data_IF_542969971900
#
_entry.id   IF_542969971900
#
_cell.length_a   1.000
_cell.length_b   1.000
_cell.length_c   1.000
_cell.angle_alpha   90.00
_cell.angle_beta   90.00
_cell.angle_gamma   90.00
#
_symmetry.space_group_name_H-M   'P 1'
#
loop_
_entity.id
_entity.type
_entity.pdbx_description
1 polymer ?
#
# COMPACT_ATOMS: atom_id res chain seq x y z
N UNK A 1 9.23 -49.74 -65.65
CA UNK A 1 8.27 -48.63 -64.88
C UNK A 1 8.29 -49.22 -63.24
N UNK A 2 9.73 -48.93 -62.79
CA UNK A 2 9.53 -48.50 -61.28
C UNK A 2 8.91 -47.27 -60.83
N UNK A 3 7.98 -47.37 -59.48
CA UNK A 3 6.98 -45.99 -59.05
C UNK A 3 7.84 -46.28 -57.54
N UNK A 4 8.31 -45.07 -57.40
CA UNK A 4 8.96 -45.28 -55.96
C UNK A 4 7.96 -44.44 -55.38
N UNK A 5 7.69 -44.69 -54.22
CA UNK A 5 6.32 -44.21 -53.15
C UNK A 5 7.16 -43.77 -52.21
N UNK A 6 7.29 -42.07 -51.67
CA UNK A 6 8.13 -41.60 -50.91
C UNK A 6 6.79 -41.44 -49.59
N UNK A 7 7.52 -42.21 -48.74
CA UNK A 7 6.33 -41.90 -47.32
C UNK A 7 7.16 -40.62 -46.60
N UNK A 8 6.03 -39.60 -46.41
CA UNK A 8 6.60 -38.11 -45.46
C UNK A 8 6.26 -38.53 -44.23
N UNK A 9 6.80 -39.00 -43.36
CA UNK A 9 6.56 -38.87 -41.96
C UNK A 9 6.60 -37.65 -41.14
N UNK A 10 5.10 -37.23 -40.66
CA UNK A 10 5.00 -36.08 -40.14
C UNK A 10 5.23 -36.46 -39.07
N UNK A 11 6.40 -35.95 -38.49
CA UNK A 11 6.72 -35.84 -36.87
C UNK A 11 6.32 -34.76 -36.05
N UNK A 12 5.21 -35.29 -35.66
CA UNK A 12 3.89 -34.30 -34.57
C UNK A 12 4.93 -34.28 -33.65
N UNK A 13 5.80 -32.82 -32.82
CA UNK A 13 6.93 -32.50 -31.96
C UNK A 13 5.41 -32.00 -30.81
N UNK A 14 5.41 -32.59 -30.08
CA UNK A 14 4.26 -32.16 -28.90
C UNK A 14 5.07 -31.77 -27.93
N UNK A 15 5.20 -30.19 -27.77
CA UNK A 15 5.61 -29.15 -27.13
C UNK A 15 4.82 -29.56 -25.27
N UNK A 16 5.40 -30.76 -24.88
CA UNK A 16 4.69 -30.77 -23.38
C UNK A 16 5.36 -29.27 -22.38
N UNK A 17 4.18 -28.50 -22.29
CA UNK A 17 4.58 -27.46 -21.29
C UNK A 17 4.37 -27.79 -19.91
N UNK A 18 5.39 -28.26 -19.63
CA UNK A 18 5.39 -28.87 -17.86
C UNK A 18 5.11 -27.58 -17.25
N UNK A 19 4.01 -27.12 -16.86
CA UNK A 19 3.59 -26.28 -15.95
C UNK A 19 4.39 -26.48 -14.51
N UNK A 20 4.93 -26.33 -14.23
CA UNK A 20 5.87 -26.49 -12.82
C UNK A 20 5.05 -25.30 -11.76
N UNK A 21 4.11 -26.66 -11.61
CA UNK A 21 2.95 -25.67 -10.63
C UNK A 21 3.86 -25.40 -9.18
N UNK A 22 4.16 -24.56 -9.05
CA UNK A 22 4.40 -23.75 -7.63
C UNK A 22 3.30 -24.89 -6.50
N UNK A 23 4.68 -25.07 -5.30
CA UNK A 23 3.96 -25.35 -4.21
C UNK A 23 2.84 -24.89 -3.61
N UNK A 24 1.79 -24.84 -3.83
CA UNK A 24 0.30 -23.66 -3.35
C UNK A 24 0.37 -23.43 -1.65
N UNK A 25 1.05 -24.19 -1.09
CA UNK A 25 1.95 -23.82 0.30
C UNK A 25 2.58 -22.64 0.86
N UNK A 26 3.78 -22.79 -0.55
CA UNK A 26 4.91 -21.88 -0.49
C UNK A 26 4.26 -20.40 -1.38
N UNK A 27 3.31 -20.08 -2.13
CA UNK A 27 2.65 -19.07 -2.95
C UNK A 27 2.12 -18.28 -1.51
N UNK A 28 1.06 -19.34 -0.58
CA UNK A 28 0.26 -18.67 0.19
C UNK A 28 1.05 -17.74 1.43
N UNK A 29 1.97 -18.78 1.48
CA UNK A 29 3.15 -18.67 2.95
C UNK A 29 3.71 -16.85 2.68
N UNK A 30 4.51 -17.04 1.33
CA UNK A 30 4.77 -15.74 0.64
C UNK A 30 3.55 -14.84 0.79
N UNK A 31 2.07 -14.82 0.40
CA UNK A 31 1.14 -13.84 0.48
C UNK A 31 1.14 -13.52 1.97
N UNK A 32 0.78 -14.42 2.91
CA UNK A 32 1.27 -14.52 4.11
C UNK A 32 2.13 -13.49 4.99
N UNK A 33 3.29 -13.61 4.69
CA UNK A 33 4.29 -13.21 5.25
C UNK A 33 4.77 -11.47 4.42
N UNK A 34 3.71 -10.84 3.06
CA UNK A 34 3.73 -9.94 2.52
C UNK A 34 2.82 -9.16 3.44
N UNK A 35 1.38 -9.66 3.78
CA UNK A 35 0.57 -8.97 4.65
C UNK A 35 1.40 -8.98 6.17
N UNK A 36 2.05 -9.25 6.89
CA UNK A 36 2.71 -9.54 8.38
C UNK A 36 3.77 -8.81 8.01
N UNK A 37 4.45 -8.42 7.20
CA UNK A 37 5.28 -7.21 6.87
C UNK A 37 4.80 -5.72 6.61
N UNK A 38 3.60 -5.85 6.71
CA UNK A 38 2.65 -4.38 6.65
C UNK A 38 2.33 -3.72 8.31
N UNK A 39 2.44 -4.70 9.09
CA UNK A 39 2.05 -4.53 10.52
C UNK A 39 2.81 -5.23 11.72
N UNK A 40 2.60 -3.95 12.48
CA UNK A 40 3.42 -4.12 14.16
C UNK A 40 2.84 -4.61 15.43
N UNK A 41 1.87 -5.56 15.08
CA UNK A 41 1.24 -6.23 16.37
C UNK A 41 2.09 -6.70 17.51
N UNK A 42 2.97 -6.68 17.79
CA UNK A 42 3.60 -6.98 18.83
C UNK A 42 4.44 -5.79 19.89
N UNK A 43 4.19 -4.37 18.69
CA UNK A 43 5.06 -3.03 19.64
C UNK A 43 4.29 -1.99 18.93
N UNK A 44 4.35 -0.76 19.06
CA UNK A 44 4.02 0.34 18.81
C UNK A 44 4.62 1.04 17.65
N UNK A 45 3.91 1.50 16.68
CA UNK A 45 5.27 2.67 16.00
C UNK A 45 4.66 4.23 15.73
N UNK A 46 5.98 4.55 15.48
CA UNK A 46 5.81 5.99 15.25
C UNK A 46 6.85 6.50 13.87
N UNK A 47 6.35 7.47 13.42
CA UNK A 47 7.16 8.32 12.54
C UNK A 47 6.87 9.38 11.93
N UNK A 48 7.58 9.84 11.45
CA UNK A 48 7.40 11.39 10.61
C UNK A 48 6.95 11.35 8.98
N UNK A 49 6.04 11.82 8.41
CA UNK A 49 5.43 11.58 6.98
C UNK A 49 5.62 13.01 6.26
N UNK A 50 6.70 12.68 5.47
CA UNK A 50 6.28 13.67 4.42
C UNK A 50 5.32 13.85 2.96
N UNK A 51 4.64 14.16 2.68
CA UNK A 51 3.71 13.58 1.93
C UNK A 51 3.54 14.86 0.48
N UNK A 52 3.99 14.26 -0.56
CA UNK A 52 3.86 15.55 -1.57
C UNK A 52 3.03 15.25 -2.58
N UNK A 53 1.73 15.76 -2.41
CA UNK A 53 0.93 15.90 -3.89
C UNK A 53 1.45 16.54 -5.05
N UNK A 54 1.49 15.70 -6.10
CA UNK A 54 1.62 16.70 -7.55
C UNK A 54 0.28 16.31 -8.58
N UNK A 55 -0.12 17.36 -8.84
CA UNK A 55 -1.12 17.83 -10.27
C UNK A 55 -0.67 18.29 -11.00
N UNK A 56 -0.91 17.40 -12.38
CA UNK A 56 -0.28 17.87 -13.97
C UNK A 56 -0.51 19.53 -14.18
N UNK A 57 0.20 20.29 -14.60
CA UNK A 57 0.19 21.85 -14.73
C UNK A 57 -0.75 22.60 -13.16
N UNK A 58 -0.61 22.14 -12.32
CA UNK A 58 -0.95 23.09 -10.91
C UNK A 58 0.03 22.92 -9.73
N UNK A 59 1.29 22.39 -9.49
CA UNK A 59 2.17 22.53 -8.98
C UNK A 59 1.85 21.42 -7.96
N UNK A 60 2.80 21.60 -6.97
CA UNK A 60 2.82 20.68 -5.63
C UNK A 60 2.51 21.42 -4.49
N UNK A 61 1.71 20.33 -3.67
CA UNK A 61 1.27 20.74 -2.24
C UNK A 61 2.28 19.93 -1.28
N UNK A 62 2.45 20.24 -0.28
CA UNK A 62 3.61 19.51 0.96
C UNK A 62 2.39 19.30 1.99
N UNK A 63 2.50 18.26 2.96
CA UNK A 63 2.18 18.00 3.98
C UNK A 63 2.97 17.46 5.16
N UNK A 64 3.43 18.34 6.18
CA UNK A 64 3.72 17.14 7.02
C UNK A 64 2.86 16.60 8.24
N UNK A 65 3.57 15.35 8.69
CA UNK A 65 2.57 14.99 9.77
C UNK A 65 3.42 14.21 10.27
N UNK A 66 2.93 13.73 11.58
CA UNK A 66 3.67 12.47 12.76
C UNK A 66 2.42 11.36 12.56
N UNK A 67 3.30 10.34 12.56
CA UNK A 67 2.09 9.01 12.81
C UNK A 67 2.37 8.09 13.87
N UNK A 68 1.36 7.60 15.04
CA UNK A 68 1.66 6.81 15.85
C UNK A 68 0.58 5.77 15.55
N UNK A 69 1.14 4.23 15.56
CA UNK A 69 0.23 2.89 15.10
C UNK A 69 0.55 2.48 16.63
N UNK A 70 -0.95 1.47 17.01
CA UNK A 70 -0.65 0.53 17.80
C UNK A 70 -1.90 -0.14 17.10
N UNK A 71 -0.94 -1.71 16.08
CA UNK A 71 -1.74 -2.28 15.53
C UNK A 71 -2.54 -3.01 16.21
N UNK A 72 -1.98 -3.49 17.28
CA UNK A 72 -2.77 -4.74 18.01
C UNK A 72 -3.97 -4.34 18.27
N UNK A 73 -4.10 -3.03 18.47
CA UNK A 73 -6.03 -2.37 19.08
C UNK A 73 -6.39 -1.82 18.02
N UNK A 74 -6.17 -1.62 16.90
CA UNK A 74 -6.03 -1.41 16.00
C UNK A 74 -6.35 0.26 15.67
N UNK A 75 -5.69 0.88 16.56
CA UNK A 75 -5.29 2.15 16.96
C UNK A 75 -4.50 2.95 16.02
N UNK A 76 -4.61 4.59 15.01
CA UNK A 76 -3.34 4.95 15.04
C UNK A 76 -4.21 6.31 14.99
N UNK A 77 -3.17 7.37 15.32
CA UNK A 77 -3.02 8.61 15.30
C UNK A 77 -2.02 9.52 13.58
N UNK A 78 -2.33 10.64 13.14
CA UNK A 78 -1.91 11.20 12.83
C UNK A 78 -2.65 12.33 12.91
N UNK A 79 -1.00 13.15 13.49
CA UNK A 79 -1.45 14.84 13.43
C UNK A 79 -0.26 15.56 12.16
N UNK A 80 -1.07 16.74 11.53
CA UNK A 80 -0.06 17.67 10.57
C UNK A 80 0.46 18.10 11.64
N UNK A 81 1.47 18.95 11.19
CA UNK A 81 2.46 19.62 11.24
C UNK A 81 2.70 20.31 10.90
N UNK A 82 2.62 20.70 9.38
CA UNK A 82 3.00 21.30 8.32
C UNK A 82 2.36 21.05 7.18
N UNK A 83 1.79 22.19 6.47
CA UNK A 83 2.22 23.88 6.60
C UNK A 83 1.86 24.32 7.46
N UNK A 84 2.10 25.83 7.54
CA UNK A 84 0.96 26.65 9.20
C UNK A 84 -0.14 26.24 8.75
N UNK A 85 -0.90 26.60 7.36
CA UNK A 85 -1.92 26.77 7.14
C UNK A 85 -2.94 25.61 7.64
N UNK A 86 -2.52 24.01 7.40
CA UNK A 86 -3.03 22.65 7.73
C UNK A 86 -2.49 22.28 9.49
N UNK A 87 -1.73 23.11 9.95
CA UNK A 87 -0.93 22.08 11.34
C UNK A 87 -2.40 22.13 12.23
N UNK A 88 -2.00 21.35 12.83
CA UNK A 88 -3.23 20.92 13.97
C UNK A 88 -4.31 20.48 13.36
N UNK A 89 -4.47 20.09 12.54
CA UNK A 89 -5.26 19.09 12.13
C UNK A 89 -4.90 17.59 11.99
N UNK A 90 -5.81 16.53 12.64
CA UNK A 90 -5.52 15.31 12.10
C UNK A 90 -6.72 13.93 12.31
N UNK A 91 -6.25 12.91 12.21
CA UNK A 91 -7.04 11.97 12.11
C UNK A 91 -6.54 10.94 13.26
N UNK A 92 -7.94 10.00 13.79
CA UNK A 92 -7.90 8.86 14.93
C UNK A 92 -8.60 8.20 14.88
N UNK A 93 -8.20 6.87 14.10
CA UNK A 93 -8.58 5.43 14.36
C UNK A 93 -8.97 4.90 15.94
N UNK A 94 -9.62 4.70 16.37
CA UNK A 94 -10.13 4.05 17.80
C UNK A 94 -11.45 3.40 17.61
N UNK A 95 -11.68 2.36 18.12
CA UNK A 95 -13.37 1.58 18.56
C UNK A 95 -13.89 1.39 16.69
N UNK A 96 -12.80 1.11 16.09
CA UNK A 96 -13.03 0.73 14.58
C UNK A 96 -14.27 2.06 13.95
N UNK A 97 -13.83 3.42 14.44
CA UNK A 97 -14.16 4.84 13.79
C UNK A 97 -12.97 5.40 13.27
N UNK A 98 -12.77 6.28 12.34
CA UNK A 98 -11.62 7.34 11.62
C UNK A 98 -12.68 8.78 11.91
N UNK A 99 -11.93 9.43 12.88
CA UNK A 99 -11.93 11.01 13.14
C UNK A 99 -11.62 11.50 12.73
N UNK A 100 -12.04 12.65 11.84
CA UNK A 100 -10.73 13.74 11.42
C UNK A 100 -11.62 15.00 12.20
N UNK A 101 -10.07 15.46 12.81
CA UNK A 101 -10.17 17.05 13.53
C UNK A 101 -9.53 18.01 12.86
N UNK A 102 -10.54 19.20 12.65
CA UNK A 102 -10.23 20.66 11.95
C UNK A 102 -9.60 21.08 13.43
N UNK A 103 -8.97 21.85 13.95
CA UNK A 103 -8.39 23.21 15.05
C UNK A 103 -9.48 24.45 14.64
N UNK A 104 -9.60 24.62 13.73
CA UNK A 104 -10.38 25.80 12.67
C UNK A 104 -12.19 25.84 13.52
N UNK A 105 -12.38 25.11 13.65
CA UNK A 105 -13.83 24.54 14.28
C UNK A 105 -13.88 24.20 15.25
N UNK A 106 -12.63 23.41 15.60
CA UNK A 106 -12.48 22.61 16.92
C UNK A 106 -13.58 20.95 17.16
N UNK A 107 -14.16 20.67 15.86
CA UNK A 107 -14.63 19.77 15.50
C UNK A 107 -14.60 18.12 15.17
N UNK A 108 -14.69 17.60 15.23
CA UNK A 108 -14.29 15.81 15.01
C UNK A 108 -15.75 15.57 14.10
N UNK A 109 -15.19 15.17 12.46
CA UNK A 109 -16.16 14.83 11.65
C UNK A 109 -15.15 13.27 10.87
N UNK A 110 -17.08 12.37 10.83
CA UNK A 110 -16.32 10.95 10.70
C UNK A 110 -15.99 10.96 8.88
N UNK A 111 -14.49 10.29 8.86
CA UNK A 111 -14.08 9.99 8.10
C UNK A 111 -14.34 8.35 7.57
N UNK A 112 -14.31 7.84 6.55
CA UNK A 112 -13.79 7.06 6.36
C UNK A 112 -12.15 6.53 5.48
N UNK A 113 -12.42 5.01 5.63
CA UNK A 113 -11.08 4.49 5.12
C UNK A 113 -10.75 4.68 3.46
N UNK A 114 -11.72 4.91 3.02
CA UNK A 114 -11.45 5.29 1.08
C UNK A 114 -11.17 6.30 1.23
N UNK A 115 -11.42 7.15 2.43
CA UNK A 115 -11.33 8.96 2.04
C UNK A 115 -10.24 9.19 1.64
N UNK A 116 -9.64 10.53 0.65
CA UNK A 116 -8.49 10.23 0.60
C UNK A 116 -7.71 11.77 2.12
N UNK A 117 -6.61 11.32 2.33
CA UNK A 117 -5.99 12.09 3.26
C UNK A 117 -5.19 13.45 2.50
N UNK A 118 -6.07 14.41 3.15
CA UNK A 118 -5.27 15.85 2.91
C UNK A 118 -5.28 15.87 1.60
N UNK A 119 -6.15 15.44 0.54
CA UNK A 119 -6.64 16.20 -0.73
C UNK A 119 -5.50 15.00 -1.67
N UNK A 120 -4.45 14.44 -0.99
CA UNK A 120 -3.89 13.51 -1.87
C UNK A 120 -4.61 12.55 -2.77
N UNK A 121 -3.71 11.65 -3.64
CA UNK A 121 -3.86 10.33 -3.82
C UNK A 121 -3.76 9.18 -2.48
N UNK A 122 -3.34 9.33 -1.52
CA UNK A 122 -3.05 8.46 -0.36
C UNK A 122 -4.62 8.35 0.05
N UNK A 123 -5.24 7.17 0.72
CA UNK A 123 -5.96 7.21 1.51
C UNK A 123 -6.10 7.04 2.74
N UNK A 124 -6.90 6.85 3.70
CA UNK A 124 -6.52 7.30 5.00
C UNK A 124 -6.54 5.29 5.86
N UNK A 125 -6.68 4.39 4.82
CA UNK A 125 -6.65 2.86 4.51
C UNK A 125 -4.81 3.03 4.27
N UNK A 126 -4.41 3.96 3.23
CA UNK A 126 -3.16 3.46 3.22
C UNK A 126 -2.07 3.51 4.32
N UNK A 127 -2.21 3.77 5.47
CA UNK A 127 -1.61 4.44 6.83
C UNK A 127 -1.91 2.66 7.65
N UNK A 128 -2.49 1.94 7.47
CA UNK A 128 -3.17 1.14 8.28
C UNK A 128 -2.45 0.04 7.96
N UNK A 129 -2.23 -1.24 8.69
CA UNK A 129 -2.08 -3.06 8.45
C UNK A 129 -3.19 -3.16 7.29
N UNK A 130 -1.98 -3.99 6.22
CA UNK A 130 -2.96 -4.34 5.44
C UNK A 130 -3.20 -5.56 5.76
N UNK A 131 -4.60 -6.11 5.10
CA UNK A 131 -5.19 -7.66 5.30
C UNK A 131 -5.30 -8.74 3.99
N UNK A 132 -4.13 -8.63 3.15
CA UNK A 132 -4.22 -9.61 1.59
C UNK A 132 -4.20 -10.69 1.69
N UNK A 133 -3.78 -11.69 2.78
CA UNK A 133 -4.33 -12.97 2.41
C UNK A 133 -5.35 -13.20 3.71
N UNK A 134 -5.88 -12.85 4.73
CA UNK A 134 -7.34 -12.67 5.23
C UNK A 134 -8.19 -12.05 4.44
N UNK A 135 -8.17 -11.48 3.46
CA UNK A 135 -9.35 -10.56 2.87
C UNK A 135 -9.47 -10.70 1.42
N UNK A 136 -8.43 -11.13 0.93
CA UNK A 136 -8.13 -11.34 -0.21
C UNK A 136 -8.21 -13.16 -0.95
N UNK A 137 -8.41 -13.61 -1.69
CA UNK A 137 -8.16 -14.81 -2.52
C UNK A 137 -7.17 -14.91 -3.41
N UNK A 138 -6.37 -15.73 -3.62
CA UNK A 138 -5.60 -15.60 -4.87
C UNK A 138 -5.99 -16.26 -6.15
N UNK A 139 -6.06 -15.74 -7.12
CA UNK A 139 -6.29 -16.31 -8.49
C UNK A 139 -5.78 -16.74 -9.46
N UNK A 140 -4.53 -15.81 -9.25
CA UNK A 140 -2.99 -16.55 -9.31
C UNK A 140 -1.76 -15.92 -8.72
N UNK A 141 -0.56 -16.53 -8.93
CA UNK A 141 0.54 -16.29 -8.34
C UNK A 141 1.73 -16.67 -10.03
N UNK A 142 2.54 -16.04 -10.35
CA UNK A 142 3.14 -16.09 -11.52
C UNK A 142 4.69 -15.45 -10.70
N UNK A 143 5.54 -16.27 -11.50
CA UNK A 143 6.87 -15.40 -11.16
C UNK A 143 7.48 -14.90 -12.09
N UNK A 144 7.78 -13.38 -11.67
CA UNK A 144 8.28 -12.67 -12.50
C UNK A 144 9.58 -11.35 -12.14
N UNK A 145 10.04 -10.73 -13.42
CA UNK A 145 11.13 -10.06 -12.49
C UNK A 145 10.23 -8.18 -12.06
N UNK A 146 10.82 -7.74 -11.58
CA UNK A 146 10.52 -6.15 -11.46
C UNK A 146 11.46 -5.61 -11.40
N UNK A 147 12.33 -5.18 -12.36
CA UNK A 147 13.73 -4.81 -12.96
C UNK A 147 14.66 -5.56 -12.12
N UNK A 148 15.49 -5.72 -11.18
CA UNK A 148 16.49 -6.36 -10.67
C UNK A 148 15.72 -7.43 -9.83
N UNK A 149 14.53 -6.97 -9.51
CA UNK A 149 14.16 -7.93 -8.01
C UNK A 149 13.19 -9.54 -8.85
N UNK A 150 13.69 -10.16 -7.92
CA UNK A 150 12.84 -11.66 -8.16
C UNK A 150 11.33 -11.59 -7.63
N UNK A 151 10.43 -11.19 -8.01
CA UNK A 151 9.14 -11.29 -7.46
C UNK A 151 8.54 -12.48 -7.84
N UNK A 152 7.18 -12.34 -7.08
CA UNK A 152 5.63 -13.57 -7.54
C UNK A 152 4.90 -12.03 -7.51
N UNK A 153 4.24 -12.18 -8.72
CA UNK A 153 3.05 -11.25 -9.23
C UNK A 153 1.57 -12.01 -8.33
N UNK A 154 1.18 -11.82 -7.63
CA UNK A 154 -0.45 -12.04 -6.85
C UNK A 154 -1.12 -10.90 -7.84
N UNK A 155 -2.61 -12.18 -8.48
CA UNK A 155 -3.93 -11.46 -9.04
C UNK A 155 -4.45 -11.96 -7.48
N UNK A 156 -5.16 -11.06 -7.03
CA UNK A 156 -6.19 -11.07 -5.84
C UNK A 156 -7.72 -11.04 -6.09
N UNK A 157 -8.69 -11.85 -5.35
CA UNK A 157 -9.99 -11.12 -5.68
C UNK A 157 -10.61 -11.06 -4.27
N UNK A 158 -11.38 -10.20 -3.74
CA UNK A 158 -11.76 -9.76 -2.61
C UNK A 158 -12.77 -11.06 -2.38
N UNK A 159 -12.53 -11.42 -0.80
CA UNK A 159 -13.39 -12.47 -0.22
C UNK A 159 -14.43 -11.95 0.60
N UNK A 160 -14.10 -10.30 0.61
CA UNK A 160 -15.49 -9.80 1.37
C UNK A 160 -15.51 -8.53 0.84
N UNK A 161 -16.84 -7.90 1.08
CA UNK A 161 -17.85 -6.85 0.78
C UNK A 161 -16.87 -5.27 1.06
N UNK A 162 -16.21 -5.80 2.51
CA UNK A 162 -15.30 -4.49 3.04
C UNK A 162 -14.03 -4.01 2.87
N UNK A 163 -13.63 -4.50 1.76
CA UNK A 163 -12.30 -4.14 1.08
C UNK A 163 -12.47 -2.86 -0.16
N UNK A 164 -11.29 -1.81 0.27
CA UNK A 164 -11.03 -0.37 -0.90
C UNK A 164 -11.24 -0.65 -2.37
N UNK A 165 -10.54 -1.91 -2.24
CA UNK A 165 -10.75 -2.17 -4.41
C UNK A 165 -10.73 -4.09 -3.86
N UNK A 166 -11.84 -4.34 -4.96
CA UNK A 166 -12.20 -5.73 -5.28
C UNK A 166 -11.22 -6.49 -5.99
N UNK A 167 -9.85 -6.06 -6.40
CA UNK A 167 -8.77 -6.67 -7.15
C UNK A 167 -7.97 -5.95 -7.24
N UNK A 168 -6.83 -7.06 -6.59
CA UNK A 168 -5.45 -6.23 -6.75
C UNK A 168 -4.50 -6.73 -6.97
N UNK A 169 -3.12 -6.50 -8.05
CA UNK A 169 -2.28 -7.20 -7.98
C UNK A 169 -1.25 -6.44 -7.63
N UNK A 170 0.00 -7.60 -6.93
CA UNK A 170 0.73 -7.25 -5.90
C UNK A 170 2.03 -8.11 -6.17
N UNK A 171 2.96 -7.05 -6.69
CA UNK A 171 4.66 -7.60 -6.89
C UNK A 171 5.40 -7.82 -5.60
N UNK A 172 5.40 -9.07 -5.18
CA UNK A 172 6.38 -9.29 -3.60
C UNK A 172 7.13 -10.45 -3.83
N UNK A 173 8.82 -10.06 -3.46
CA UNK A 173 10.14 -10.33 -3.71
C UNK A 173 9.72 -11.44 -2.70
N UNK A 174 10.27 -12.71 -4.04
CA UNK A 174 10.79 -13.65 -3.22
C UNK A 174 11.40 -14.13 -2.02
N UNK A 175 12.53 -13.27 -1.65
CA UNK A 175 13.57 -13.36 -0.42
C UNK A 175 12.82 -12.72 0.71
N UNK A 176 12.23 -11.71 0.94
CA UNK A 176 12.24 -10.82 2.11
C UNK A 176 9.86 -10.84 2.29
N UNK A 177 9.75 -11.12 1.13
CA UNK A 177 8.43 -10.96 1.15
C UNK A 177 8.06 -9.41 1.20
N UNK A 178 8.73 -8.61 0.52
CA UNK A 178 8.23 -7.05 0.63
C UNK A 178 7.18 -6.84 -0.62
N UNK A 179 6.60 -5.85 -0.38
CA UNK A 179 5.41 -6.07 -1.61
C UNK A 179 6.41 -4.43 -2.20
N UNK A 180 6.68 -4.59 -3.63
CA UNK A 180 7.48 -3.60 -4.25
C UNK A 180 6.33 -2.52 -5.23
N UNK A 181 5.30 -3.44 -5.88
CA UNK A 181 4.54 -2.40 -6.34
C UNK A 181 2.95 -2.85 -5.49
N UNK A 182 1.46 -2.40 -5.82
CA UNK A 182 0.56 -2.40 -5.82
C UNK A 182 -0.12 -2.35 -7.02
N UNK A 183 -1.39 -2.49 -7.72
CA UNK A 183 -1.78 -2.24 -8.94
C UNK A 183 -3.58 -2.43 -8.10
N UNK A 184 -4.34 -1.41 -7.89
CA UNK A 184 -5.74 -1.28 -7.39
C UNK A 184 -6.71 -1.69 -8.58
N UNK A 185 -7.51 -2.55 -8.98
CA UNK A 185 -8.28 -2.11 -9.87
C UNK A 185 -9.78 -2.29 -9.22
N UNK A 186 -11.04 -1.53 -10.09
CA UNK A 186 -12.43 -1.80 -10.11
C UNK A 186 -13.07 -3.28 -9.91
N UNK A 187 -14.14 -3.60 -10.31
CA UNK A 187 -14.65 -4.98 -10.05
C UNK A 187 -14.75 -5.07 -11.76
N UNK A 188 -15.06 -4.23 -12.76
CA UNK A 188 -14.82 -4.10 -14.12
C UNK A 188 -13.38 -4.10 -14.43
N UNK A 189 -12.19 -4.40 -13.77
CA UNK A 189 -11.16 -4.42 -14.20
C UNK A 189 -10.01 -3.19 -14.50
N UNK A 190 -10.83 -2.21 -14.29
CA UNK A 190 -10.03 -0.98 -14.58
C UNK A 190 -9.03 -0.59 -13.58
N UNK A 191 -8.22 0.01 -14.04
CA UNK A 191 -6.61 0.38 -13.57
C UNK A 191 -7.03 1.96 -12.70
N UNK A 192 -7.10 1.34 -11.34
CA UNK A 192 -7.74 2.70 -10.56
C UNK A 192 -6.14 3.37 -10.15
N UNK A 193 -5.33 2.63 -9.20
CA UNK A 193 -4.38 3.53 -8.89
C UNK A 193 -3.55 1.98 -8.99
N UNK A 194 -2.03 2.74 -8.54
CA UNK A 194 -0.39 2.55 -9.14
C UNK A 194 0.14 2.56 -7.75
N UNK A 195 0.71 1.95 -6.88
CA UNK A 195 1.44 1.98 -5.84
C UNK A 195 3.09 1.42 -5.78
N UNK A 196 3.90 2.40 -5.86
CA UNK A 196 5.08 1.92 -5.91
C UNK A 196 6.48 1.91 -4.61
N UNK A 197 6.64 0.68 -4.09
CA UNK A 197 7.41 0.97 -2.52
C UNK A 197 9.26 0.54 -2.83
N UNK A 198 9.99 1.59 -3.72
CA UNK A 198 10.97 1.33 -4.41
C UNK A 198 12.02 0.98 -2.80
N UNK A 199 12.23 1.58 -1.58
CA UNK A 199 12.75 1.36 -0.69
C UNK A 199 12.10 1.09 0.72
N UNK A 200 12.61 0.44 1.76
CA UNK A 200 12.59 0.33 2.88
C UNK A 200 13.81 0.23 3.99
N UNK A 201 13.40 0.67 5.08
CA UNK A 201 14.20 0.75 5.76
C UNK A 201 13.88 -0.65 6.67
N UNK A 202 15.24 -1.04 7.44
CA UNK A 202 15.28 -2.16 8.21
C UNK A 202 15.80 -1.48 9.66
N UNK A 203 15.21 -2.02 10.52
CA UNK A 203 14.53 -1.36 12.08
C UNK A 203 14.45 -2.44 13.15
N UNK A 204 15.70 -1.87 13.73
CA UNK A 204 15.36 -3.48 14.93
C UNK A 204 15.14 -2.97 16.25
N UNK A 205 14.56 -3.53 16.55
CA UNK A 205 13.65 -3.17 18.14
C UNK A 205 13.71 -4.28 19.28
N UNK A 206 14.11 -4.69 20.03
CA UNK A 206 13.95 -6.03 21.20
C UNK A 206 13.85 -7.22 20.07
N UNK A 207 15.20 -6.95 19.47
CA UNK A 207 15.48 -8.63 18.80
C UNK A 207 15.02 -8.59 17.74
N UNK A 208 13.93 -7.87 16.94
CA UNK A 208 12.94 -8.30 15.70
C UNK A 208 13.85 -7.11 15.03
N UNK A 209 13.49 -7.41 14.02
CA UNK A 209 13.50 -6.42 12.52
C UNK A 209 12.23 -6.29 11.96
N UNK A 210 12.00 -5.19 11.62
CA UNK A 210 10.91 -4.42 11.03
C UNK A 210 11.30 -3.67 9.66
N UNK A 211 10.37 -4.36 8.78
CA UNK A 211 10.83 -3.48 6.98
C UNK A 211 9.90 -2.24 7.34
N UNK A 212 10.33 -1.13 7.06
CA UNK A 212 9.18 0.27 6.80
C UNK A 212 9.49 0.42 5.73
N UNK A 213 8.81 0.82 4.75
CA UNK A 213 8.36 1.31 3.74
C UNK A 213 8.94 2.49 3.86
N UNK A 214 10.23 3.13 3.16
CA UNK A 214 10.60 4.81 3.63
C UNK A 214 10.00 5.62 2.65
N UNK A 215 9.53 4.74 1.31
CA UNK A 215 9.34 6.02 0.10
C UNK A 215 8.43 4.94 -0.09
N UNK A 216 7.33 5.33 -0.78
CA UNK A 216 6.32 5.35 -1.76
C UNK A 216 5.63 6.44 -2.54
N UNK A 217 5.22 5.90 -3.81
CA UNK A 217 4.65 6.42 -4.68
C UNK A 217 3.62 6.25 -5.42
N UNK A 218 2.09 6.71 -5.20
CA UNK A 218 0.93 6.53 -5.21
C UNK A 218 0.53 7.30 -6.83
N UNK A 219 0.01 6.81 -8.20
CA UNK A 219 -0.44 7.97 -9.43
C UNK A 219 -1.57 7.39 -9.16
N UNK A 220 -2.72 7.75 -9.35
CA UNK A 220 -4.03 7.63 -9.71
C UNK A 220 -3.80 7.93 -11.21
N UNK A 221 -4.38 6.64 -11.58
CA UNK A 221 -4.40 6.23 -13.33
C UNK A 221 -6.09 6.93 -13.76
N UNK A 222 -6.96 6.97 -12.70
CA UNK A 222 -8.07 8.03 -13.38
C UNK A 222 -7.77 9.50 -13.60
N UNK A 223 -6.97 10.50 -13.10
CA UNK A 223 -6.62 11.61 -12.70
C UNK A 223 -5.43 11.83 -14.01
N UNK A 224 -5.59 12.27 -15.07
CA UNK A 224 -4.36 13.09 -15.54
C UNK A 224 -4.63 14.01 -16.65
N UNK A 225 -3.68 14.79 -17.17
CA UNK A 225 -3.92 16.15 -17.55
C UNK A 225 -2.95 15.81 -18.87
N UNK A 226 -3.41 16.28 -20.17
CA UNK A 226 -1.92 16.21 -21.57
C UNK A 226 -1.40 17.62 -21.14
N UNK A 227 -0.34 17.30 -21.42
CA UNK A 227 0.61 18.44 -21.44
C UNK A 227 1.93 18.26 -22.47
N UNK A 228 1.64 18.44 -23.51
CA UNK A 228 2.07 18.29 -25.01
C UNK A 228 1.59 17.08 -25.44
N UNK A 229 2.47 16.23 -25.69
CA UNK A 229 2.10 15.09 -26.16
C UNK A 229 2.41 13.98 -25.34
N UNK A 230 2.55 14.50 -24.03
CA UNK A 230 2.53 13.00 -22.99
C UNK A 230 0.92 13.20 -22.20
N UNK A 231 -0.15 12.03 -21.67
CA UNK A 231 -0.83 12.00 -20.92
C UNK A 231 0.89 11.97 -19.39
N UNK A 232 0.32 13.28 -18.13
CA UNK A 232 0.80 13.09 -17.30
C UNK A 232 -0.72 13.01 -16.05
N UNK A 233 -0.10 11.71 -14.77
CA UNK A 233 -1.30 11.65 -14.16
C UNK A 233 -0.70 12.07 -12.72
N UNK A 234 -2.07 12.68 -11.93
CA UNK A 234 -1.91 13.04 -10.21
C UNK A 234 -1.01 11.83 -9.33
N UNK A 235 -0.22 12.46 -8.71
CA UNK A 235 0.74 11.84 -8.12
C UNK A 235 1.28 11.60 -6.59
N UNK A 236 1.24 10.55 -5.75
CA UNK A 236 1.75 11.87 -4.61
C UNK A 236 2.79 10.66 -4.08
N UNK A 237 3.89 11.74 -3.03
CA UNK A 237 4.86 10.85 -2.80
C UNK A 237 4.98 10.92 -1.29
N UNK A 238 4.91 9.81 -0.58
CA UNK A 238 5.22 9.48 0.76
C UNK A 238 6.78 9.25 0.97
N UNK A 239 7.21 10.08 2.04
CA UNK A 239 8.66 9.87 2.67
C UNK A 239 8.22 9.63 4.27
N UNK A 240 9.00 8.32 4.55
CA UNK A 240 8.81 8.18 6.16
C UNK A 240 10.26 8.20 6.59
N UNK A 241 10.37 9.47 7.84
CA UNK A 241 11.65 9.18 8.65
C UNK A 241 11.42 9.16 10.82
N UNK A 242 12.50 9.26 10.83
CA UNK A 242 12.77 9.16 12.51
C UNK A 242 11.77 8.13 12.86
N UNK A 243 11.56 7.19 12.45
CA UNK A 243 10.62 5.71 12.53
C UNK A 243 11.53 5.20 13.82
N UNK A 244 10.53 4.72 15.07
CA UNK A 244 10.87 4.38 16.48
C UNK A 244 9.52 3.43 16.30
N UNK A 245 9.87 2.28 17.05
CA UNK A 245 9.41 1.22 17.64
C UNK A 245 9.11 1.21 18.89
N UNK A 246 9.68 2.09 19.47
CA UNK A 246 8.86 2.47 21.23
C UNK A 246 7.86 2.53 21.47
N UNK A 247 7.37 2.59 22.92
CA UNK A 247 5.80 2.92 23.20
C UNK A 247 5.34 3.67 23.44
N UNK A 248 4.29 3.75 23.21
CA UNK A 248 3.43 5.50 22.45
C UNK A 248 2.52 5.86 23.81
N UNK A 249 2.22 6.73 24.87
CA UNK A 249 1.47 6.80 25.48
C UNK A 249 -0.21 7.27 25.35
N UNK A 250 -0.95 6.21 25.53
CA UNK A 250 -2.45 6.32 25.52
C UNK A 250 -3.16 7.19 25.22
N UNK A 251 -2.63 8.27 25.71
CA UNK A 251 -3.37 9.59 25.69
C UNK A 251 -3.35 9.82 24.23
N UNK A 252 -2.09 9.57 23.26
CA UNK A 252 -2.03 9.94 21.80
C UNK A 252 -2.91 9.42 21.34
N UNK A 253 -3.86 8.53 21.33
CA UNK A 253 -4.81 7.83 20.92
C UNK A 253 -6.19 8.20 21.43
N UNK A 254 -6.24 9.53 21.51
CA UNK A 254 -7.61 10.27 22.41
C UNK A 254 -7.85 11.31 21.56
N UNK A 255 -9.35 11.40 21.49
CA UNK A 255 -9.45 12.86 20.90
C UNK A 255 -9.09 14.24 21.60
N UNK A 256 -8.99 14.06 22.90
CA UNK A 256 -8.50 14.83 23.94
C UNK A 256 -6.63 15.61 23.87
N UNK A 257 -6.17 14.13 23.08
CA UNK A 257 -4.70 14.39 22.57
C UNK A 257 -4.77 15.34 20.97
N UNK A 258 -5.48 14.96 20.16
CA UNK A 258 -5.41 16.06 19.35
C UNK A 258 -6.14 17.58 19.33
N UNK A 259 -7.04 17.77 20.49
CA UNK A 259 -7.62 18.92 20.59
C UNK A 259 -6.53 19.74 21.55
N UNK A 260 -5.64 18.91 21.92
CA UNK A 260 -4.75 19.82 22.78
C UNK A 260 -3.49 20.19 21.84
N UNK A 261 -3.24 19.55 20.63
CA UNK A 261 -1.85 19.51 19.81
C UNK A 261 -2.79 20.19 18.65
N UNK A 262 -3.87 20.97 18.74
CA UNK A 262 -4.49 21.63 17.74
C UNK A 262 -4.18 22.81 18.10
N UNK A 263 -4.33 23.34 19.41
CA UNK A 263 -4.24 24.71 20.46
C UNK A 263 -2.76 24.79 20.12
N UNK A 264 -1.49 23.87 20.14
CA UNK A 264 -0.31 24.85 20.18
C UNK A 264 -0.10 25.00 18.32
#
# INVERSE_FOLDING_TARGET
MNKILVSWYFALFFCVFTALGQDSGSVESLLKLAQDNTAFFDTDFSGRYTVVQEKPGEGKNLTEAIMYRRDKTSQWTILVTGPSREKGKGYLQTDGTIWFYDPSDRRFTFTSARDKFQNTNANNSDFAPQFYYRDYQIESAQDVKLGALDCVLFTLNAKIDRVDYPKLKLWVTKKDGLIRKKEDYSLSGQLLRTTAIPSYQIVENNERKYSVPVSMLIVDNLRGKRIGEKMQYERTQISISNVSFSKVDNVVYTKSYLEMMGDL
#
